data_IF_148637920554
#
_entry.id   IF_148637920554
#
_cell.length_a   1.000
_cell.length_b   1.000
_cell.length_c   1.000
_cell.angle_alpha   90.00
_cell.angle_beta   90.00
_cell.angle_gamma   90.00
#
_symmetry.space_group_name_H-M   'P 1'
#
loop_
_entity.id
_entity.type
_entity.pdbx_description
1 polymer ?
#
# COMPACT_ATOMS: atom_id res chain seq x y z
N UNK A 1 -0.48 -1.98 8.31
CA UNK A 1 -0.18 -1.63 9.21
C UNK A 1 1.36 -2.02 9.77
N UNK A 2 1.81 -2.87 9.08
CA UNK A 2 3.77 -2.85 9.54
C UNK A 2 4.60 -2.21 9.73
N UNK A 3 4.58 -1.65 8.15
CA UNK A 3 5.27 -0.13 7.64
C UNK A 3 5.30 1.17 8.65
N UNK A 4 4.11 1.48 9.46
CA UNK A 4 4.04 2.09 10.08
C UNK A 4 4.49 1.73 11.87
N UNK A 5 4.56 0.53 11.82
CA UNK A 5 4.37 -0.33 13.22
C UNK A 5 3.00 0.22 14.08
N UNK A 6 1.73 0.19 13.16
CA UNK A 6 0.51 0.54 13.91
C UNK A 6 0.64 1.91 14.50
N UNK A 7 1.24 3.16 13.06
CA UNK A 7 0.98 4.29 13.63
C UNK A 7 1.84 4.77 15.07
N UNK A 8 2.56 3.86 15.23
CA UNK A 8 3.68 4.23 16.75
C UNK A 8 5.34 4.56 16.41
N UNK A 9 5.81 4.89 14.90
CA UNK A 9 6.45 5.24 14.51
C UNK A 9 6.94 6.40 14.56
N UNK A 10 8.00 7.04 15.17
CA UNK A 10 8.00 8.89 15.38
C UNK A 10 8.22 9.42 13.56
N UNK A 11 8.51 8.69 12.91
CA UNK A 11 7.73 9.62 11.21
C UNK A 11 6.99 8.79 10.94
N UNK A 12 6.18 8.17 11.33
CA UNK A 12 5.00 7.25 10.53
C UNK A 12 3.59 7.07 11.65
N UNK A 13 3.52 8.55 12.25
CA UNK A 13 2.60 8.33 13.47
C UNK A 13 1.02 8.68 12.88
N UNK A 14 1.02 9.11 11.41
CA UNK A 14 -0.34 9.61 10.51
C UNK A 14 -0.89 8.36 10.01
N UNK A 15 -1.97 8.33 9.46
CA UNK A 15 -2.68 7.19 8.81
C UNK A 15 -4.15 7.90 8.39
N UNK A 16 -3.83 7.77 6.94
CA UNK A 16 -4.37 9.01 6.15
C UNK A 16 -5.47 7.52 5.10
N UNK A 17 -6.64 7.39 5.52
CA UNK A 17 -7.49 6.69 4.31
C UNK A 17 -7.99 7.53 3.42
N UNK A 18 -7.59 7.08 2.02
CA UNK A 18 -7.39 8.13 1.21
C UNK A 18 -8.69 6.88 0.02
N UNK A 19 -9.54 7.83 -0.12
CA UNK A 19 -10.35 7.40 -1.35
C UNK A 19 -9.80 7.69 -2.23
N UNK A 20 -9.62 7.76 -3.98
CA UNK A 20 -9.01 7.74 -4.85
C UNK A 20 -10.55 7.38 -6.13
N UNK A 21 -10.02 8.30 -7.42
CA UNK A 21 -10.64 8.43 -8.17
C UNK A 21 -10.40 6.80 -9.65
N UNK A 22 -11.39 5.99 -9.12
CA UNK A 22 -10.99 4.61 -9.98
C UNK A 22 -10.06 5.09 -11.60
N UNK A 23 -10.58 6.31 -12.10
CA UNK A 23 -9.52 6.11 -12.68
C UNK A 23 -8.70 6.78 -13.13
N UNK A 24 -8.20 7.59 -11.64
CA UNK A 24 -7.00 8.26 -11.52
C UNK A 24 -5.96 6.86 -11.05
N UNK A 25 -6.59 6.16 -10.31
CA UNK A 25 -5.76 4.55 -9.68
C UNK A 25 -5.39 4.03 -10.75
N UNK A 26 -6.08 3.68 -12.04
CA UNK A 26 -5.66 3.17 -13.30
C UNK A 26 -4.55 3.78 -13.93
N UNK A 27 -4.73 5.47 -13.94
CA UNK A 27 -3.69 5.88 -14.30
C UNK A 27 -2.21 5.67 -13.95
N UNK A 28 -2.29 6.00 -12.53
CA UNK A 28 -1.36 5.30 -11.77
C UNK A 28 -0.48 4.29 -11.71
N UNK A 29 -1.72 3.11 -12.12
CA UNK A 29 -0.90 1.66 -11.97
C UNK A 29 -0.46 1.93 -13.86
N UNK A 30 -1.14 2.33 -14.59
CA UNK A 30 -0.45 2.08 -16.31
C UNK A 30 1.04 3.08 -16.03
N UNK A 31 1.03 3.94 -15.31
CA UNK A 31 2.62 4.97 -15.77
C UNK A 31 3.45 4.54 -14.92
N UNK A 32 2.85 3.76 -13.83
CA UNK A 32 3.86 2.97 -12.95
C UNK A 32 5.40 2.65 -13.53
N UNK A 33 6.54 3.08 -12.77
CA UNK A 33 7.75 2.33 -13.07
C UNK A 33 8.00 1.19 -12.06
N UNK A 34 8.02 -0.07 -12.41
CA UNK A 34 8.71 -0.87 -11.56
C UNK A 34 9.96 -1.09 -10.79
N UNK A 35 10.19 -1.05 -9.52
CA UNK A 35 11.14 -0.75 -8.64
C UNK A 35 12.46 -1.42 -9.25
N UNK A 36 12.37 -2.88 -10.01
CA UNK A 36 13.34 -3.37 -10.07
C UNK A 36 14.31 -3.28 -11.58
N UNK A 37 13.17 -2.13 -12.10
CA UNK A 37 13.65 -1.49 -13.35
C UNK A 37 14.37 -0.25 -12.72
N UNK A 38 16.03 -0.54 -11.80
CA UNK A 38 16.86 0.38 -11.62
C UNK A 38 17.00 1.75 -13.11
N UNK A 39 16.24 1.78 -14.23
CA UNK A 39 16.27 2.95 -15.19
C UNK A 39 16.20 3.97 -14.56
N UNK A 40 16.71 4.43 -13.71
CA UNK A 40 16.74 5.94 -13.20
C UNK A 40 17.65 6.81 -14.44
N UNK A 41 17.10 7.34 -15.53
CA UNK A 41 17.79 8.10 -16.23
C UNK A 41 18.01 9.10 -15.33
N UNK A 42 19.84 9.02 -15.40
CA UNK A 42 21.06 10.65 -14.96
C UNK A 42 20.07 11.50 -15.42
N UNK A 43 19.39 11.81 -16.30
CA UNK A 43 19.07 13.66 -16.49
C UNK A 43 18.32 13.99 -15.08
N UNK A 44 18.49 15.16 -14.58
CA UNK A 44 17.72 15.86 -13.45
C UNK A 44 16.30 16.47 -14.17
N UNK A 45 16.24 16.63 -15.39
CA UNK A 45 15.34 17.44 -16.38
C UNK A 45 13.84 16.37 -16.30
N UNK A 46 14.23 15.30 -16.10
CA UNK A 46 13.64 13.94 -16.16
C UNK A 46 12.62 13.70 -14.75
N UNK A 47 13.59 14.03 -14.02
CA UNK A 47 13.25 14.31 -12.47
C UNK A 47 12.33 15.05 -11.66
N UNK A 48 12.18 15.88 -12.77
CA UNK A 48 10.95 16.86 -12.22
C UNK A 48 9.81 16.55 -12.85
N UNK A 49 9.58 15.66 -13.63
CA UNK A 49 7.99 15.01 -14.28
C UNK A 49 7.38 13.99 -13.36
N UNK A 50 6.34 14.20 -13.14
CA UNK A 50 5.29 14.11 -12.12
C UNK A 50 5.92 11.95 -12.17
N UNK A 51 6.13 11.20 -11.20
CA UNK A 51 6.53 10.08 -11.27
C UNK A 51 5.71 9.32 -10.33
N UNK A 52 5.46 8.34 -10.18
CA UNK A 52 4.61 6.93 -9.46
C UNK A 52 5.42 5.85 -10.01
N UNK A 53 6.10 5.07 -8.25
CA UNK A 53 6.84 3.99 -8.44
C UNK A 53 5.89 2.86 -7.84
N UNK A 54 5.94 1.84 -8.53
CA UNK A 54 4.98 0.29 -8.08
C UNK A 54 6.38 -0.26 -7.65
N UNK A 55 6.15 -1.02 -6.08
CA UNK A 55 6.76 -1.87 -5.68
C UNK A 55 5.39 -3.39 -5.22
N UNK A 56 5.84 -4.40 -5.39
CA UNK A 56 5.38 -5.24 -4.47
C UNK A 56 6.13 -5.80 -3.49
N UNK A 57 5.50 -5.38 -2.67
CA UNK A 57 5.98 -6.04 -1.35
C UNK A 57 5.33 -6.90 -0.38
N UNK A 58 5.80 -8.16 -0.03
CA UNK A 58 5.25 -8.42 1.11
C UNK A 58 3.86 -8.38 1.70
N UNK A 59 2.93 -8.89 1.98
CA UNK A 59 1.94 -8.43 2.64
C UNK A 59 2.19 -9.26 3.79
N UNK A 60 1.80 -8.29 5.47
CA UNK A 60 1.51 -8.67 6.53
C UNK A 60 0.61 -8.75 7.36
N UNK A 61 0.56 -9.56 8.24
CA UNK A 61 -0.28 -10.04 9.16
C UNK A 61 -0.32 -8.69 10.17
N UNK A 62 -1.70 -8.90 11.38
CA UNK A 62 -1.02 -8.09 12.11
C UNK A 62 -0.46 -7.70 13.28
N UNK A 63 0.45 -9.02 13.29
CA UNK A 63 1.73 -8.69 14.31
C UNK A 63 2.81 -8.88 13.82
N UNK A 64 3.02 -8.66 12.07
CA UNK A 64 4.05 -8.06 11.26
C UNK A 64 4.53 -9.42 10.44
N UNK A 65 4.35 -10.61 10.58
CA UNK A 65 4.86 -11.45 10.03
C UNK A 65 4.12 -11.63 8.69
N UNK A 66 4.87 -11.90 7.50
CA UNK A 66 5.02 -12.08 6.27
C UNK A 66 3.82 -13.04 6.11
N UNK A 67 2.59 -12.87 5.21
CA UNK A 67 1.65 -13.31 4.64
C UNK A 67 2.29 -14.53 3.34
N UNK A 68 2.29 -15.63 3.31
CA UNK A 68 2.76 -16.76 2.17
C UNK A 68 1.83 -16.25 0.42
N UNK A 69 2.27 -16.65 0.32
CA UNK A 69 1.90 -16.17 -1.18
C UNK A 69 0.83 -15.01 -1.76
N UNK A 70 1.02 -13.86 -0.82
CA UNK A 70 0.24 -12.68 -0.75
C UNK A 70 1.00 -11.85 -0.68
N UNK A 71 0.98 -10.61 -1.98
CA UNK A 71 1.73 -9.58 -1.89
C UNK A 71 1.19 -8.35 -2.20
N UNK A 72 1.29 -7.13 -1.62
CA UNK A 72 0.51 -6.06 -2.09
C UNK A 72 1.36 -5.07 -2.60
N UNK A 73 0.98 -4.55 -3.53
CA UNK A 73 1.37 -2.71 -4.40
C UNK A 73 1.55 -1.99 -3.28
N UNK A 74 2.64 -1.50 -3.50
CA UNK A 74 3.31 -0.02 -2.55
C UNK A 74 3.44 0.69 -4.05
N UNK A 75 2.56 2.24 -3.66
CA UNK A 75 2.52 3.63 -4.82
C UNK A 75 3.11 4.32 -4.06
N UNK A 76 4.28 4.80 -4.53
CA UNK A 76 5.12 5.81 -4.23
C UNK A 76 4.41 7.25 -5.25
N UNK A 77 3.96 8.04 -4.72
CA UNK A 77 3.64 9.12 -5.86
C UNK A 77 4.49 10.67 -5.48
N UNK A 78 5.22 11.40 -6.28
CA UNK A 78 5.74 11.87 -6.32
C UNK A 78 6.04 13.11 -7.81
N UNK A 79 5.56 14.67 -7.22
CA UNK A 79 5.17 15.70 -8.20
C UNK A 79 3.75 15.31 -9.15
N UNK A 80 2.94 14.22 -8.22
CA UNK A 80 1.84 14.35 -8.89
C UNK A 80 0.76 15.37 -9.19
N UNK A 81 0.73 15.77 -10.04
CA UNK A 81 -0.01 17.59 -9.95
C UNK A 81 -1.60 17.31 -9.61
N UNK A 82 -2.05 16.33 -10.35
CA UNK A 82 -3.73 16.14 -10.55
C UNK A 82 -3.63 15.27 -8.94
N UNK A 83 -3.30 14.88 -8.55
CA UNK A 83 -3.23 14.41 -6.69
C UNK A 83 -2.88 15.60 -5.96
N UNK A 84 -1.24 15.96 -6.13
CA UNK A 84 -1.69 17.38 -4.95
C UNK A 84 -2.52 18.18 -4.96
N UNK A 85 -3.27 18.55 -6.37
CA UNK A 85 -4.45 19.40 -6.89
C UNK A 85 -5.80 18.97 -6.07
N UNK A 86 -5.79 17.91 -5.64
CA UNK A 86 -7.18 17.09 -5.28
C UNK A 86 -7.64 16.35 -5.99
N UNK A 87 -7.42 16.44 -7.73
CA UNK A 87 -8.68 16.13 -8.77
C UNK A 87 -8.75 14.59 -8.78
N UNK A 88 -7.57 13.43 -8.17
CA UNK A 88 -7.57 12.29 -8.00
C UNK A 88 -8.46 11.73 -6.95
N UNK A 89 -8.38 12.28 -5.71
CA UNK A 89 -9.10 12.43 -4.26
C UNK A 89 -10.45 12.63 -4.38
N UNK A 90 -11.47 11.78 -4.11
CA UNK A 90 -12.51 11.57 -3.34
C UNK A 90 -12.59 12.25 -2.00
N UNK A 91 -11.80 11.76 -1.22
CA UNK A 91 -12.25 11.99 0.28
C UNK A 91 -10.43 11.62 1.31
N UNK A 92 -10.44 12.25 2.21
CA UNK A 92 -9.45 12.12 3.02
C UNK A 92 -10.05 11.97 4.12
N UNK A 93 -9.57 10.71 5.26
CA UNK A 93 -9.80 10.98 6.49
C UNK A 93 -8.62 10.42 7.51
N UNK A 94 -8.34 10.85 8.76
CA UNK A 94 -7.23 10.14 9.32
C UNK A 94 -8.07 9.61 10.18
N UNK A 95 -6.78 8.45 10.29
CA UNK A 95 -7.71 7.36 11.32
C UNK A 95 -6.80 6.79 11.93
N UNK A 96 -5.85 8.00 12.36
CA UNK A 96 -4.70 7.66 13.36
C UNK A 96 -5.35 6.94 14.62
N UNK A 97 -6.24 7.36 14.96
CA UNK A 97 -6.63 7.31 16.53
C UNK A 97 -7.02 5.76 15.87
N UNK A 98 -8.02 5.66 14.90
CA UNK A 98 -8.70 4.42 14.67
C UNK A 98 -7.68 3.25 14.84
N UNK A 99 -6.71 3.17 14.05
CA UNK A 99 -5.75 2.07 13.92
C UNK A 99 -5.00 2.12 15.64
N UNK A 100 -4.89 2.81 16.42
CA UNK A 100 -3.92 2.73 17.54
C UNK A 100 -4.85 1.96 18.38
N UNK A 101 -6.43 2.29 18.27
CA UNK A 101 -7.35 1.82 19.20
C UNK A 101 -7.28 0.53 18.74
N UNK A 102 -7.09 -0.16 17.10
CA UNK A 102 -7.38 -1.63 16.88
C UNK A 102 -5.74 -1.90 17.30
N UNK A 103 -4.28 -1.42 17.23
CA UNK A 103 -3.34 -2.19 18.01
C UNK A 103 -3.68 -2.65 19.29
N UNK A 104 -3.78 -1.41 20.45
CA UNK A 104 -4.28 -1.73 21.66
C UNK A 104 -5.10 -2.87 21.88
N UNK A 105 -5.95 -2.34 21.49
CA UNK A 105 -7.41 -3.64 22.08
C UNK A 105 -6.88 -5.37 21.31
N UNK A 106 -6.39 -5.49 20.07
CA UNK A 106 -6.69 -6.61 19.31
C UNK A 106 -5.25 -7.24 19.65
N UNK A 107 -3.81 -6.44 19.17
CA UNK A 107 -2.64 -6.86 19.03
C UNK A 107 -1.61 -6.83 19.57
N UNK A 108 -1.78 -6.34 20.13
CA UNK A 108 -1.20 -5.88 21.70
C UNK A 108 -1.32 -7.34 23.08
N UNK A 109 -2.66 -7.30 23.07
CA UNK A 109 -2.50 -8.34 24.22
C UNK A 109 -1.85 -9.63 24.08
N UNK A 110 -1.74 -10.01 22.61
CA UNK A 110 -0.51 -11.17 22.62
C UNK A 110 0.80 -11.31 23.06
N UNK A 111 1.19 -10.10 22.90
CA UNK A 111 2.25 -10.04 23.45
C UNK A 111 2.83 -9.58 25.33
N UNK A 112 1.12 -9.71 25.99
CA UNK A 112 1.23 -9.12 27.28
C UNK A 112 0.45 -10.28 28.30
N UNK A 113 -0.75 -11.12 27.50
CA UNK A 113 -1.84 -12.18 28.13
C UNK A 113 -1.61 -13.71 27.22
N UNK A 114 -0.98 -13.95 26.88
CA UNK A 114 -0.40 -15.30 25.59
C UNK A 114 -1.67 -15.48 24.68
N UNK A 115 -2.78 -14.49 24.51
CA UNK A 115 -3.44 -14.82 23.24
C UNK A 115 -4.06 -13.35 22.82
N UNK A 116 -4.06 -13.33 21.86
CA UNK A 116 -4.33 -12.29 21.02
C UNK A 116 -6.00 -12.23 21.01
N UNK A 117 -6.45 -10.88 20.78
CA UNK A 117 -8.25 -10.63 20.70
C UNK A 117 -8.31 -9.97 18.86
N UNK A 118 -7.53 -11.31 18.08
CA UNK A 118 -7.90 -10.88 16.60
C UNK A 118 -9.00 -10.89 16.13
N UNK A 119 -9.87 -11.52 16.70
CA UNK A 119 -11.64 -11.72 16.26
C UNK A 119 -12.47 -10.33 16.98
N UNK A 120 -11.63 -9.49 17.71
CA UNK A 120 -12.29 -8.18 17.78
C UNK A 120 -11.44 -7.26 16.70
N UNK A 121 -10.45 -7.58 16.10
CA UNK A 121 -9.71 -6.54 15.16
C UNK A 121 -10.54 -6.27 14.09
N UNK A 122 -10.79 -4.62 13.92
CA UNK A 122 -11.45 -4.83 12.78
C UNK A 122 -10.89 -3.96 12.04
N UNK A 123 -10.94 -4.37 10.81
CA UNK A 123 -9.90 -3.86 9.21
C UNK A 123 -10.94 -3.79 7.95
N UNK A 124 -10.80 -2.77 7.18
CA UNK A 124 -11.69 -2.32 6.31
C UNK A 124 -11.68 -3.98 5.37
N UNK A 125 -13.18 -4.00 4.50
CA UNK A 125 -13.42 -4.91 3.97
C UNK A 125 -12.76 -4.24 2.72
N UNK A 126 -12.19 -6.05 2.40
CA UNK A 126 -11.48 -6.18 1.29
C UNK A 126 -12.23 -6.62 0.12
N UNK A 127 -12.05 -6.08 -0.87
CA UNK A 127 -12.82 -6.59 -2.27
C UNK A 127 -11.58 -6.31 -3.48
N UNK A 128 -12.17 -7.96 -4.27
CA UNK A 128 -10.98 -8.35 -5.17
C UNK A 128 -10.89 -6.93 -6.26
N UNK A 129 -10.01 -6.38 -6.70
CA UNK A 129 -10.17 -5.25 -7.76
C UNK A 129 -9.22 -6.00 -8.96
N UNK A 130 -9.95 -6.28 -10.19
CA UNK A 130 -8.77 -6.43 -11.27
C UNK A 130 -8.78 -5.04 -12.05
N UNK A 131 -7.85 -4.83 -12.90
CA UNK A 131 -7.49 -3.47 -13.58
C UNK A 131 -8.02 -3.86 -15.21
N UNK A 132 -9.36 -3.46 -15.59
CA UNK A 132 -10.21 -3.75 -16.62
C UNK A 132 -9.21 -3.43 -18.06
N UNK A 133 -8.15 -2.83 -18.52
CA UNK A 133 -7.22 -3.07 -18.95
C UNK A 133 -5.81 -3.78 -18.96
N UNK A 134 -5.84 -4.92 -20.15
CA UNK A 134 -5.17 -5.90 -19.74
C UNK A 134 -3.93 -5.59 -19.75
N UNK A 135 -3.01 -4.52 -20.73
CA UNK A 135 -1.92 -3.53 -20.76
C UNK A 135 -1.49 -3.14 -19.33
N UNK A 136 -2.14 -2.61 -18.88
CA UNK A 136 -2.09 -2.35 -16.82
C UNK A 136 -1.92 -3.56 -16.01
N UNK A 137 -2.94 -4.86 -16.89
CA UNK A 137 -2.41 -6.06 -15.51
C UNK A 137 -1.47 -6.63 -15.80
N UNK A 138 -0.72 -6.65 -17.59
CA UNK A 138 0.64 -7.62 -17.65
C UNK A 138 1.79 -6.45 -17.66
N UNK A 139 1.36 -5.11 -17.37
CA UNK A 139 2.81 -3.64 -16.75
C UNK A 139 2.58 -4.12 -15.46
N UNK A 140 2.11 -3.69 -14.35
CA UNK A 140 2.09 -4.15 -13.16
C UNK A 140 2.26 -5.82 -12.23
N UNK A 141 2.27 -6.88 -13.62
CA UNK A 141 2.94 -8.26 -13.63
C UNK A 141 1.97 -8.57 -12.60
N UNK A 142 0.26 -8.24 -12.91
CA UNK A 142 -0.74 -9.29 -11.76
C UNK A 142 -0.76 -10.42 -12.19
N UNK A 143 -0.52 -11.20 -12.88
CA UNK A 143 -0.66 -12.49 -13.60
C UNK A 143 0.54 -13.73 -13.38
N UNK A 144 1.96 -12.43 -13.34
CA UNK A 144 3.43 -13.45 -13.40
C UNK A 144 3.83 -13.46 -12.26
N UNK A 145 3.05 -13.41 -10.81
CA UNK A 145 3.23 -13.73 -9.49
C UNK A 145 2.92 -14.89 -9.03
N UNK A 146 3.88 -16.10 -10.17
CA UNK A 146 4.05 -17.77 -9.63
C UNK A 146 4.74 -17.30 -8.14
N UNK A 147 4.09 -18.47 -7.73
CA UNK A 147 4.30 -19.15 -5.60
C UNK A 147 5.62 -20.24 -6.14
N UNK A 148 6.60 -19.04 -6.47
CA UNK A 148 7.70 -20.40 -6.32
C UNK A 148 8.88 -19.14 -5.37
N UNK A 149 8.39 -19.65 -4.33
CA UNK A 149 9.99 -19.42 -3.43
C UNK A 149 9.49 -19.86 -1.87
N UNK A 150 9.31 -21.08 -2.10
CA UNK A 150 9.16 -21.71 -0.60
C UNK A 150 11.18 -22.32 -1.39
N UNK A 151 12.09 -21.64 0.06
CA UNK A 151 13.19 -22.58 0.41
C UNK A 151 13.55 -21.95 2.20
#
# INVERSE_FOLDING_TARGET
MYRSNWASRSNQQHILAIWLRRSAFDNYLARSVNSDIDDLPSDPSIRSKGRVRLQWDPDHEPHGESTLGRRAIQLGLRQIDSFLDGRDILRIVDISLFVRNQYINAVLPKRRRGRDQLDQLRVPIVNIYEPEDEQIRRHIQLDSIDVTETR
#
